data_IF_983381765052
#
_entry.id   IF_983381765052
#
_cell.length_a   1.000
_cell.length_b   1.000
_cell.length_c   1.000
_cell.angle_alpha   90.00
_cell.angle_beta   90.00
_cell.angle_gamma   90.00
#
_symmetry.space_group_name_H-M   'P 1'
#
loop_
_entity.id
_entity.type
_entity.pdbx_description
1 polymer ?
#
# COMPACT_ATOMS: atom_id res chain seq x y z
N UNK A 1 2.38 -2.68 4.97
CA UNK A 1 1.75 -1.42 4.02
C UNK A 1 0.94 -2.37 3.24
N UNK A 2 -0.63 -1.44 3.17
CA UNK A 2 -1.58 -1.77 2.15
C UNK A 2 -1.28 -1.24 1.12
N UNK A 3 -1.72 -2.32 -0.30
CA UNK A 3 -1.35 -1.07 -1.68
C UNK A 3 -2.78 -0.86 -2.36
N UNK A 4 -2.94 0.09 -3.12
CA UNK A 4 -4.13 0.51 -3.53
C UNK A 4 -3.75 1.29 -4.97
N UNK A 5 -4.07 0.85 -5.95
CA UNK A 5 -3.94 1.68 -7.40
C UNK A 5 -4.99 3.04 -7.96
N UNK A 6 -4.87 3.61 -6.80
CA UNK A 6 -5.52 5.22 -6.99
C UNK A 6 -5.48 5.88 -5.90
N UNK A 7 -5.11 7.19 -5.72
CA UNK A 7 -4.20 7.92 -4.49
C UNK A 7 -6.16 8.42 -3.68
N UNK A 8 -6.92 8.10 -4.00
CA UNK A 8 -8.36 8.46 -3.12
C UNK A 8 -8.58 6.82 -2.90
N UNK A 9 -8.40 5.54 -2.95
CA UNK A 9 -8.81 4.55 -2.50
C UNK A 9 -7.61 4.75 -1.50
N UNK A 10 -6.39 4.80 -1.71
CA UNK A 10 -4.93 4.89 0.06
C UNK A 10 -5.54 6.35 0.71
N UNK A 11 -5.96 7.42 0.39
CA UNK A 11 -6.33 8.70 0.90
C UNK A 11 -7.60 7.89 2.10
N UNK A 12 -9.06 7.74 1.46
CA UNK A 12 -10.15 6.63 2.05
C UNK A 12 -9.68 5.90 3.06
N UNK A 13 -8.42 5.05 2.50
CA UNK A 13 -7.98 3.66 3.75
C UNK A 13 -6.86 4.86 4.66
N UNK A 14 -6.05 5.55 4.60
CA UNK A 14 -5.53 6.37 5.42
C UNK A 14 -6.47 6.99 6.65
N UNK A 15 -7.75 7.72 5.40
CA UNK A 15 -8.45 8.64 6.94
C UNK A 15 -8.86 7.55 8.28
N UNK A 16 -9.38 5.99 7.80
CA UNK A 16 -9.90 5.16 8.89
C UNK A 16 -8.34 5.17 9.96
N UNK A 17 -7.44 5.55 9.50
CA UNK A 17 -6.14 5.87 10.23
C UNK A 17 -5.41 6.95 11.46
N UNK A 18 -5.60 7.82 10.30
CA UNK A 18 -5.30 9.10 10.88
C UNK A 18 -6.00 10.49 10.25
N UNK A 19 -6.34 11.31 10.49
CA UNK A 19 -7.59 12.62 9.83
C UNK A 19 -6.20 13.68 9.85
N UNK A 20 -5.40 14.20 9.92
CA UNK A 20 -4.37 15.11 9.69
C UNK A 20 -3.02 14.68 9.22
N UNK A 21 -2.58 15.27 8.18
CA UNK A 21 -1.25 14.67 7.32
C UNK A 21 -0.62 16.20 7.33
N UNK A 22 0.89 16.29 6.85
CA UNK A 22 1.77 17.18 6.52
C UNK A 22 1.98 16.14 5.10
N UNK A 23 2.09 17.47 3.68
CA UNK A 23 3.02 17.16 2.68
C UNK A 23 4.11 16.79 2.71
N UNK A 24 4.85 15.79 2.35
CA UNK A 24 6.34 15.38 2.64
C UNK A 24 7.79 16.32 2.23
N UNK A 25 6.89 17.28 1.07
CA UNK A 25 7.97 18.43 0.87
C UNK A 25 7.43 19.36 0.65
N UNK A 26 6.48 19.95 1.20
CA UNK A 26 6.16 21.37 1.43
C UNK A 26 5.49 21.21 2.47
N UNK A 27 5.42 22.73 3.49
CA UNK A 27 5.05 22.69 4.30
C UNK A 27 3.45 22.78 4.54
N UNK A 28 3.10 22.57 3.43
CA UNK A 28 1.03 22.38 3.00
C UNK A 28 0.60 20.95 3.90
N UNK A 29 -0.58 21.00 4.70
CA UNK A 29 -1.12 20.62 5.46
C UNK A 29 -2.88 20.03 5.12
N UNK A 30 -3.01 18.88 5.20
CA UNK A 30 -4.58 18.08 4.84
C UNK A 30 -5.07 17.87 6.26
N UNK A 31 -6.54 17.74 5.80
CA UNK A 31 -7.30 17.44 7.30
C UNK A 31 -8.20 16.34 6.05
N UNK A 32 -8.91 15.69 6.88
CA UNK A 32 -9.09 14.42 5.84
C UNK A 32 -9.96 15.08 4.90
N UNK A 33 -11.41 15.79 4.63
CA UNK A 33 -11.49 16.35 3.55
C UNK A 33 -10.49 16.80 2.46
N UNK A 34 -9.68 17.72 2.95
CA UNK A 34 -8.84 18.24 1.89
C UNK A 34 -7.65 17.25 1.71
N UNK A 35 -7.65 16.22 1.92
CA UNK A 35 -6.85 15.39 1.34
C UNK A 35 -7.59 14.43 0.21
N UNK A 36 -8.35 13.91 0.48
CA UNK A 36 -9.36 13.40 -0.30
C UNK A 36 -10.01 13.82 -1.84
N UNK A 37 -10.41 15.19 -1.69
CA UNK A 37 -10.48 16.34 -2.79
C UNK A 37 -9.63 16.40 -3.99
N UNK A 38 -7.95 16.31 -3.13
CA UNK A 38 -6.62 16.19 -3.58
C UNK A 38 -6.23 14.88 -4.33
N UNK A 39 -7.00 13.97 -3.52
CA UNK A 39 -6.41 13.17 -4.29
C UNK A 39 -7.47 12.15 -5.52
N UNK A 40 -9.03 13.02 -5.27
CA UNK A 40 -9.63 12.72 -6.90
C UNK A 40 -9.37 13.17 -7.90
N UNK A 41 -9.04 14.66 -7.25
CA UNK A 41 -8.67 15.37 -8.36
C UNK A 41 -7.18 15.12 -9.44
N UNK A 42 -6.28 14.23 -8.08
CA UNK A 42 -5.36 13.76 -8.74
C UNK A 42 -5.03 12.68 -9.71
N UNK A 43 -6.30 11.93 -9.32
CA UNK A 43 -6.69 10.51 -9.69
C UNK A 43 -7.12 11.18 -11.26
N UNK A 44 -8.14 11.82 -11.00
CA UNK A 44 -8.75 12.32 -12.91
C UNK A 44 -7.49 12.94 -13.58
N UNK A 45 -6.60 14.13 -13.35
CA UNK A 45 -5.95 13.96 -13.86
C UNK A 45 -4.60 13.99 -14.30
N UNK A 46 -4.23 12.81 -13.48
CA UNK A 46 -2.71 12.24 -13.67
C UNK A 46 -3.32 11.08 -12.95
N UNK A 47 -3.98 10.10 -13.80
CA UNK A 47 -3.91 8.98 -12.84
C UNK A 47 -2.38 7.58 -13.20
N UNK A 48 -2.49 6.89 -12.37
CA UNK A 48 -1.17 6.11 -12.17
C UNK A 48 -0.91 5.27 -12.91
N UNK A 49 0.35 5.02 -13.29
CA UNK A 49 0.88 4.10 -14.63
C UNK A 49 0.34 2.68 -13.44
N UNK A 50 0.45 1.93 -14.78
CA UNK A 50 0.27 0.40 -14.54
C UNK A 50 1.11 -0.92 -13.42
N UNK A 51 2.26 0.28 -13.88
CA UNK A 51 3.47 -0.69 -13.10
C UNK A 51 3.88 0.35 -11.90
N UNK A 52 2.96 0.97 -11.44
CA UNK A 52 3.27 2.10 -10.30
C UNK A 52 1.58 2.05 -9.14
N UNK A 53 2.15 1.97 -7.89
CA UNK A 53 1.06 2.23 -6.86
C UNK A 53 0.96 2.45 -5.76
N UNK A 54 0.26 2.89 -5.21
CA UNK A 54 0.07 3.50 -3.99
C UNK A 54 0.17 2.79 -2.55
N UNK A 55 0.80 3.22 -1.64
CA UNK A 55 1.01 2.71 -0.54
C UNK A 55 0.74 3.39 1.09
N UNK A 56 0.34 2.82 1.89
CA UNK A 56 -0.49 3.04 2.95
C UNK A 56 0.44 2.42 4.04
N UNK A 57 0.76 3.35 5.04
CA UNK A 57 1.87 2.75 6.24
C UNK A 57 0.75 2.64 7.12
N UNK A 58 1.24 1.50 8.39
CA UNK A 58 0.23 1.16 9.22
C UNK A 58 -0.48 2.66 10.41
N UNK A 59 0.28 3.75 10.12
CA UNK A 59 -0.22 5.37 10.78
C UNK A 59 -0.76 5.62 9.90
N UNK A 60 -0.73 5.27 8.70
CA UNK A 60 -1.60 6.66 7.69
C UNK A 60 -0.89 7.37 6.82
N UNK A 61 0.52 7.09 6.73
CA UNK A 61 1.22 7.28 5.86
C UNK A 61 1.17 7.00 4.40
N UNK A 62 0.72 7.93 3.34
CA UNK A 62 0.73 7.47 1.96
C UNK A 62 2.09 7.89 0.92
N UNK A 63 2.52 6.67 0.53
CA UNK A 63 3.45 6.61 -0.51
C UNK A 63 3.04 6.59 -1.73
N UNK A 64 3.88 6.72 -2.71
CA UNK A 64 4.21 6.05 -3.70
C UNK A 64 5.07 5.15 -4.22
N UNK A 65 5.00 4.22 -5.16
CA UNK A 65 5.99 2.89 -5.44
C UNK A 65 5.66 2.96 -6.86
N UNK A 66 7.11 3.76 -7.54
CA UNK A 66 7.54 3.80 -8.73
C UNK A 66 7.94 2.73 -9.62
N UNK A 67 7.18 2.27 -10.52
CA UNK A 67 7.72 0.70 -11.24
C UNK A 67 8.12 -0.26 -9.93
N UNK A 68 7.70 -0.39 -8.65
CA UNK A 68 7.36 -1.65 -7.66
C UNK A 68 8.67 -1.30 -6.96
N UNK A 69 9.68 -0.57 -6.86
CA UNK A 69 10.45 -0.56 -6.34
C UNK A 69 10.71 0.54 -4.41
N UNK A 70 11.15 1.57 -5.31
CA UNK A 70 11.23 2.76 -4.67
C UNK A 70 9.95 3.09 -4.12
N UNK A 71 9.64 3.84 -2.48
CA UNK A 71 8.52 4.02 -2.68
C UNK A 71 9.06 6.09 -1.90
N UNK A 72 8.39 6.65 -2.60
CA UNK A 72 8.45 8.24 -2.53
C UNK A 72 7.27 8.75 -1.36
N UNK A 73 7.07 8.77 -0.52
CA UNK A 73 6.08 9.11 0.85
C UNK A 73 6.15 10.74 0.24
N UNK A 74 4.65 10.59 -0.16
CA UNK A 74 3.92 12.07 -0.40
C UNK A 74 3.22 13.03 0.87
N UNK A 75 2.51 11.70 1.37
CA UNK A 75 1.86 12.21 2.74
C UNK A 75 2.48 11.64 4.41
N UNK A 76 2.52 12.96 5.04
CA UNK A 76 3.18 11.77 6.18
C UNK A 76 1.85 12.28 7.52
N UNK A 77 1.43 11.13 7.95
CA UNK A 77 0.58 11.41 9.01
C UNK A 77 0.99 11.67 10.74
N UNK A 78 0.29 13.10 11.08
CA UNK A 78 0.41 12.73 12.36
C UNK A 78 0.45 12.25 13.44
N UNK A 79 -0.28 10.92 13.42
CA UNK A 79 -0.76 10.14 14.20
C UNK A 79 0.27 9.33 14.61
N UNK A 80 1.80 9.07 13.89
CA UNK A 80 2.89 8.69 14.38
C UNK A 80 3.83 9.76 13.32
N UNK A 81 4.74 10.90 13.83
CA UNK A 81 5.33 11.66 13.41
C UNK A 81 6.72 11.31 13.03
N UNK A 82 6.90 9.99 13.44
CA UNK A 82 8.27 9.60 14.05
C UNK A 82 8.32 8.46 13.38
N UNK A 83 7.36 7.88 12.91
CA UNK A 83 7.04 6.14 11.90
C UNK A 83 8.44 5.96 11.10
N UNK A 84 9.26 5.01 11.19
CA UNK A 84 10.33 4.60 10.72
C UNK A 84 9.84 4.32 9.51
N UNK A 85 9.47 4.85 8.27
CA UNK A 85 9.14 4.61 6.85
C UNK A 85 9.97 3.87 6.20
N UNK A 86 9.61 2.97 5.29
CA UNK A 86 10.21 2.34 4.27
C UNK A 86 10.95 2.64 3.29
N UNK A 87 11.80 3.08 3.01
CA UNK A 87 11.83 3.66 1.76
C UNK A 87 12.33 2.79 0.48
N UNK A 88 11.68 1.52 0.16
CA UNK A 88 11.65 0.44 -0.52
C UNK A 88 10.78 -0.40 -0.43
N UNK A 89 9.50 -0.71 -1.21
CA UNK A 89 8.10 -1.45 -1.31
C UNK A 89 8.81 -3.13 -0.88
N UNK A 90 8.41 -3.87 0.01
CA UNK A 90 8.66 -5.15 0.34
C UNK A 90 7.26 -5.57 0.67
N UNK A 91 6.98 -6.54 -0.86
CA UNK A 91 5.93 -7.11 -1.08
C UNK A 91 5.86 -8.17 0.46
N UNK A 92 5.00 -7.73 1.49
CA UNK A 92 4.90 -9.30 2.22
C UNK A 92 4.84 -10.34 1.81
N UNK A 93 5.57 -11.59 1.88
CA UNK A 93 5.06 -12.74 1.29
C UNK A 93 4.45 -13.02 1.51
N UNK A 94 2.84 -13.61 0.31
CA UNK A 94 1.73 -13.80 1.38
C UNK A 94 1.94 -15.38 1.52
N UNK A 95 2.53 -15.95 1.96
CA UNK A 95 2.62 -17.54 2.61
C UNK A 95 0.59 -17.87 3.01
N UNK A 96 1.10 -18.49 1.29
CA UNK A 96 -0.37 -19.04 1.08
C UNK A 96 -0.26 -20.28 2.51
N UNK A 97 -1.77 -20.98 2.48
CA UNK A 97 -1.40 -22.37 2.79
C UNK A 97 -1.72 -23.27 1.97
N UNK A 98 -1.35 -24.38 2.07
CA UNK A 98 -1.97 -25.38 1.36
C UNK A 98 -3.21 -25.78 1.81
N UNK A 99 -4.77 -25.89 0.88
CA UNK A 99 -5.70 -26.09 1.34
C UNK A 99 -5.99 -27.20 1.92
N UNK A 100 -5.11 -28.67 1.60
CA UNK A 100 -5.77 -29.96 2.43
C UNK A 100 -4.67 -30.23 3.54
N UNK A 101 -3.52 -29.60 3.47
CA UNK A 101 -2.14 -30.36 4.58
C UNK A 101 -1.47 -29.18 5.53
N UNK A 102 -2.23 -27.56 5.43
CA UNK A 102 -2.38 -26.49 5.83
C UNK A 102 -0.59 -26.13 6.23
N UNK A 103 0.21 -26.57 5.00
CA UNK A 103 1.76 -26.61 5.11
C UNK A 103 1.71 -25.40 4.56
N UNK A 104 3.06 -24.19 4.91
CA UNK A 104 3.21 -23.29 4.08
C UNK A 104 3.39 -23.24 2.53
N UNK A 105 2.98 -22.59 1.88
CA UNK A 105 3.26 -22.82 0.38
C UNK A 105 3.97 -21.28 -0.41
N UNK A 106 4.92 -21.40 -1.17
CA UNK A 106 5.64 -20.26 -1.67
C UNK A 106 4.51 -19.47 -2.50
N UNK A 107 4.78 -18.18 -2.81
CA UNK A 107 4.87 -17.57 -3.67
C UNK A 107 4.62 -18.41 -5.31
N UNK A 108 4.01 -18.79 -6.23
CA UNK A 108 4.14 -19.34 -7.60
C UNK A 108 4.65 -20.71 -7.59
N UNK A 109 4.30 -21.46 -6.41
CA UNK A 109 4.52 -23.21 -6.02
C UNK A 109 2.93 -23.50 -6.73
N UNK A 110 3.13 -24.68 -7.93
CA UNK A 110 2.14 -25.53 -8.81
C UNK A 110 1.70 -26.74 -7.68
N UNK A 111 2.45 -26.75 -6.88
CA UNK A 111 2.21 -28.16 -5.88
C UNK A 111 2.82 -28.06 -4.48
N UNK A 112 1.92 -28.70 -3.63
CA UNK A 112 2.40 -28.65 -2.11
C UNK A 112 3.50 -29.30 -2.00
N UNK A 113 4.63 -28.98 -1.39
CA UNK A 113 5.83 -29.75 -1.25
C UNK A 113 5.69 -30.80 -0.39
N UNK A 114 4.71 -30.69 0.42
CA UNK A 114 4.54 -31.54 1.30
C UNK A 114 3.65 -32.60 1.32
N UNK A 115 2.24 -32.50 0.68
CA UNK A 115 1.51 -33.54 -0.20
C UNK A 115 0.83 -33.77 -0.97
N UNK A 116 1.51 -32.92 -1.76
CA UNK A 116 1.81 -32.71 -3.44
C UNK A 116 0.52 -32.49 -4.03
N UNK A 117 -0.41 -31.78 -3.59
CA UNK A 117 -1.56 -31.52 -4.11
C UNK A 117 -1.37 -30.16 -5.00
N UNK A 118 -2.02 -30.62 -6.27
CA UNK A 118 -1.90 -29.25 -7.00
C UNK A 118 -2.71 -28.20 -6.34
N UNK A 119 -1.74 -26.84 -6.52
CA UNK A 119 -2.19 -25.30 -5.90
C UNK A 119 -2.93 -24.44 -7.11
N UNK A 120 -4.37 -24.43 -6.85
CA UNK A 120 -5.06 -24.09 -7.79
C UNK A 120 -4.57 -22.10 -7.84
N UNK A 121 -4.02 -21.78 -8.82
CA UNK A 121 -4.22 -20.39 -8.80
C UNK A 121 -6.00 -19.28 -8.64
N UNK A 122 -6.59 -19.56 -8.15
CA UNK A 122 -7.59 -18.74 -8.24
C UNK A 122 -7.40 -17.29 -7.97
#
# INVERSE_FOLDING_TARGET
>A
MERFDSLLEAAEFAAARCKSWSFATADERYDEQGLLVLAETSDSENPIDEDSFYVVSPSGAIGICENGEDIFWLFLSDAAPNEDLPLTYQAVPQIKFCPECDSPVYPGARYCAKCGIALRNT
#
